data_IF_606926795362
#
_entry.id   IF_606926795362
#
_cell.length_a   1.000
_cell.length_b   1.000
_cell.length_c   1.000
_cell.angle_alpha   90.00
_cell.angle_beta   90.00
_cell.angle_gamma   90.00
#
_symmetry.space_group_name_H-M   'P 1'
#
loop_
_entity.id
_entity.type
_entity.pdbx_description
1 polymer ?
#
# COMPACT_ATOMS: atom_id res chain seq x y z
N UNK A 1 21.48 21.81 -10.67
CA UNK A 1 20.66 20.19 -10.79
C UNK A 1 19.72 21.21 -11.08
N UNK A 2 18.67 21.68 -11.12
CA UNK A 2 17.57 22.44 -11.23
C UNK A 2 17.49 23.26 -13.02
N UNK A 3 18.59 23.85 -13.81
CA UNK A 3 18.32 24.15 -15.10
C UNK A 3 18.71 23.06 -15.92
N UNK A 4 19.05 21.52 -15.31
CA UNK A 4 19.56 20.23 -16.38
C UNK A 4 18.08 19.79 -16.13
N UNK A 5 16.78 19.75 -15.44
CA UNK A 5 15.55 19.49 -15.48
C UNK A 5 15.06 19.29 -17.15
N UNK A 6 15.23 20.54 -17.77
CA UNK A 6 14.85 21.22 -19.27
C UNK A 6 15.91 20.72 -20.02
N UNK A 7 17.31 19.84 -19.43
CA UNK A 7 18.55 19.93 -20.74
C UNK A 7 17.94 19.07 -22.22
N UNK A 8 17.29 19.42 -23.10
CA UNK A 8 16.36 18.93 -24.07
C UNK A 8 17.46 17.85 -24.97
N UNK A 9 18.50 18.29 -24.91
CA UNK A 9 19.47 17.65 -25.67
C UNK A 9 20.22 16.29 -25.28
N UNK A 10 19.54 15.56 -23.75
CA UNK A 10 20.05 14.14 -23.13
C UNK A 10 18.77 13.79 -21.70
N UNK A 11 17.53 12.36 -22.26
CA UNK A 11 17.16 12.36 -21.42
C UNK A 11 17.92 11.87 -20.00
N UNK A 12 18.65 10.89 -19.65
CA UNK A 12 19.43 10.50 -18.90
C UNK A 12 20.28 12.33 -17.67
N UNK A 13 20.35 12.94 -18.35
CA UNK A 13 20.45 14.55 -17.69
C UNK A 13 19.35 14.81 -16.86
N UNK A 14 18.27 14.58 -17.87
CA UNK A 14 16.83 15.12 -16.89
C UNK A 14 16.38 14.44 -16.10
N UNK A 15 16.82 13.09 -16.35
CA UNK A 15 16.69 11.79 -15.16
C UNK A 15 16.86 12.58 -13.85
N UNK A 16 18.44 12.11 -13.98
CA UNK A 16 19.85 12.13 -12.96
C UNK A 16 19.01 13.70 -12.82
N UNK A 17 18.82 14.74 -12.64
CA UNK A 17 18.36 16.22 -12.31
C UNK A 17 16.90 16.10 -11.77
N UNK A 18 16.36 15.07 -11.90
CA UNK A 18 15.04 15.09 -11.33
C UNK A 18 15.10 14.29 -9.91
N UNK A 19 15.51 12.91 -10.01
CA UNK A 19 16.24 12.42 -9.31
C UNK A 19 17.09 12.74 -8.22
N UNK A 20 18.07 13.89 -8.37
CA UNK A 20 19.07 14.38 -7.26
C UNK A 20 17.73 15.35 -6.55
N UNK A 21 16.42 15.49 -6.51
CA UNK A 21 16.15 16.73 -5.94
C UNK A 21 15.74 16.47 -4.50
N UNK A 22 14.77 15.19 -3.89
CA UNK A 22 14.43 14.81 -2.96
C UNK A 22 15.77 14.60 -1.71
N UNK A 23 16.81 13.94 -2.67
CA UNK A 23 18.25 13.60 -1.62
C UNK A 23 18.95 14.96 -1.62
N UNK A 24 19.11 15.53 -2.23
CA UNK A 24 19.60 17.29 -2.25
C UNK A 24 18.53 18.22 -1.17
N UNK A 25 17.23 17.78 -0.95
CA UNK A 25 16.27 18.46 0.31
C UNK A 25 16.83 18.11 1.59
N UNK A 26 16.81 16.27 1.55
CA UNK A 26 17.23 15.62 2.68
C UNK A 26 18.37 16.00 3.24
N UNK A 27 19.87 16.55 2.33
CA UNK A 27 21.38 16.95 2.78
C UNK A 27 20.86 18.03 3.04
N UNK A 28 19.83 19.47 2.98
CA UNK A 28 19.93 20.35 3.41
C UNK A 28 19.38 20.84 4.79
N UNK A 29 18.35 19.44 5.26
CA UNK A 29 17.61 19.04 6.44
C UNK A 29 18.50 19.96 7.40
N UNK A 30 19.98 19.29 7.69
CA UNK A 30 21.09 19.82 8.61
C UNK A 30 21.23 21.18 8.83
N UNK A 31 20.86 22.02 7.50
CA UNK A 31 20.74 23.67 7.28
C UNK A 31 19.91 24.73 8.19
N UNK A 32 19.04 23.44 8.42
CA UNK A 32 17.80 23.97 9.18
C UNK A 32 16.44 24.86 8.09
N UNK A 33 15.29 24.48 8.78
CA UNK A 33 13.90 24.93 7.97
C UNK A 33 13.74 26.30 6.81
N UNK A 34 14.67 26.98 7.00
CA UNK A 34 14.67 28.08 6.03
C UNK A 34 15.38 28.11 5.42
N UNK A 35 16.37 27.63 5.30
CA UNK A 35 17.67 27.22 4.23
C UNK A 35 16.87 25.97 2.99
N UNK A 36 16.24 24.84 3.83
CA UNK A 36 15.52 24.02 3.21
C UNK A 36 14.30 25.04 2.45
N UNK A 37 13.58 25.32 2.83
CA UNK A 37 12.62 26.35 2.07
C UNK A 37 12.73 27.44 0.75
N UNK A 38 14.37 27.79 1.39
CA UNK A 38 14.92 28.83 0.00
C UNK A 38 15.39 27.44 -1.05
N UNK A 39 15.77 26.90 -0.85
CA UNK A 39 16.16 25.53 -1.66
C UNK A 39 14.89 25.53 -2.06
N UNK A 40 13.88 24.58 -1.71
CA UNK A 40 12.24 24.32 -2.49
C UNK A 40 11.80 25.53 -3.24
N UNK A 41 11.65 26.65 -2.49
CA UNK A 41 11.21 27.47 -3.18
C UNK A 41 11.89 27.51 -5.05
N UNK A 42 13.12 27.44 -4.73
CA UNK A 42 14.00 27.55 -5.86
C UNK A 42 13.49 26.19 -7.39
N UNK A 43 13.14 25.27 -6.17
CA UNK A 43 13.10 24.13 -7.48
C UNK A 43 11.87 23.90 -7.61
N UNK A 44 10.72 24.11 -6.74
CA UNK A 44 9.38 23.54 -6.90
C UNK A 44 9.08 24.20 -8.41
N UNK A 45 8.84 25.54 -8.61
CA UNK A 45 8.07 25.96 -9.85
C UNK A 45 9.18 25.26 -11.01
N UNK A 46 10.03 25.28 -11.17
CA UNK A 46 11.24 24.40 -11.96
C UNK A 46 10.54 23.19 -12.55
N UNK A 47 10.61 22.29 -11.40
CA UNK A 47 9.99 20.91 -11.71
C UNK A 47 8.72 20.38 -11.94
N UNK A 48 7.63 21.61 -11.34
CA UNK A 48 6.21 21.48 -12.07
C UNK A 48 6.14 22.01 -13.45
N UNK A 49 6.62 22.83 -13.88
CA UNK A 49 7.21 23.10 -15.36
C UNK A 49 8.05 22.09 -15.97
N UNK A 50 8.66 21.69 -15.75
CA UNK A 50 9.77 20.08 -16.28
C UNK A 50 8.31 19.17 -16.52
N UNK A 51 7.47 19.14 -15.63
CA UNK A 51 6.80 17.73 -15.81
C UNK A 51 5.62 18.00 -16.68
N UNK A 52 5.35 19.59 -16.87
CA UNK A 52 4.22 19.90 -17.53
C UNK A 52 4.59 19.74 -19.09
N UNK A 53 5.85 20.13 -19.04
CA UNK A 53 6.52 19.82 -20.77
C UNK A 53 6.91 19.02 -21.26
N UNK A 54 7.60 17.78 -20.46
CA UNK A 54 8.43 16.62 -20.77
C UNK A 54 7.64 16.30 -21.76
N UNK A 55 8.07 15.78 -22.65
CA UNK A 55 7.76 14.48 -24.24
C UNK A 55 7.87 13.54 -23.62
N UNK A 56 8.85 12.58 -23.66
CA UNK A 56 9.33 11.54 -22.86
C UNK A 56 8.46 11.17 -21.54
N UNK A 57 7.53 9.81 -21.84
CA UNK A 57 7.00 9.13 -21.06
C UNK A 57 8.07 8.74 -19.81
N UNK A 58 9.08 8.28 -19.85
CA UNK A 58 10.17 7.62 -19.54
C UNK A 58 10.48 8.84 -18.28
N UNK A 59 11.19 10.26 -19.40
CA UNK A 59 11.52 11.22 -18.05
C UNK A 59 10.68 11.68 -17.77
N UNK A 60 9.13 11.98 -18.13
CA UNK A 60 8.00 12.40 -17.85
C UNK A 60 7.85 11.70 -16.01
N UNK A 61 7.32 10.28 -15.64
CA UNK A 61 7.65 9.40 -15.17
C UNK A 61 8.30 9.85 -13.64
N UNK A 62 9.74 9.76 -14.06
CA UNK A 62 11.28 10.17 -12.96
C UNK A 62 10.43 11.98 -12.34
N UNK A 63 10.14 12.63 -12.81
CA UNK A 63 10.17 13.89 -13.10
C UNK A 63 9.02 13.64 -11.78
N UNK A 64 7.57 13.27 -12.00
CA UNK A 64 6.72 12.69 -11.47
C UNK A 64 6.81 11.89 -10.40
N UNK A 65 7.73 11.57 -10.24
CA UNK A 65 8.23 10.46 -8.86
C UNK A 65 9.45 11.31 -8.05
N UNK A 66 10.12 12.11 -8.73
CA UNK A 66 10.44 13.39 -8.24
C UNK A 66 9.37 14.29 -7.04
N UNK A 67 8.48 14.97 -8.05
CA UNK A 67 7.82 15.27 -7.03
C UNK A 67 7.13 15.14 -5.88
N UNK A 68 7.07 13.89 -6.09
CA UNK A 68 6.17 12.88 -4.71
C UNK A 68 7.11 12.59 -3.52
N UNK A 69 8.45 12.38 -3.78
CA UNK A 69 9.34 12.64 -3.01
C UNK A 69 9.82 13.75 -2.33
N UNK A 70 10.09 14.91 -3.10
CA UNK A 70 10.05 16.38 -2.60
C UNK A 70 8.80 16.44 -1.68
N UNK A 71 8.05 16.37 -2.27
CA UNK A 71 6.54 16.16 -0.98
C UNK A 71 6.73 15.37 0.19
N UNK A 72 6.77 13.76 0.14
CA UNK A 72 7.12 13.22 1.83
C UNK A 72 8.25 13.69 1.99
N UNK A 73 9.38 14.10 1.75
CA UNK A 73 10.61 14.96 2.49
C UNK A 73 10.24 15.79 3.43
N UNK A 74 9.33 17.10 2.45
CA UNK A 74 8.76 18.71 2.99
C UNK A 74 7.53 18.50 4.01
N UNK A 75 6.87 17.69 3.50
CA UNK A 75 5.41 17.42 4.59
C UNK A 75 4.33 18.45 3.93
N UNK A 76 3.60 18.75 5.02
CA UNK A 76 2.85 19.84 4.92
C UNK A 76 3.44 21.37 4.88
N UNK A 77 2.73 22.12 4.12
CA UNK A 77 3.36 23.37 4.01
C UNK A 77 4.04 23.61 2.88
N UNK A 78 4.84 22.75 2.59
CA UNK A 78 5.94 22.43 1.35
C UNK A 78 5.17 23.31 0.08
N UNK A 79 4.07 23.24 -0.32
CA UNK A 79 3.12 23.93 -1.37
C UNK A 79 2.64 24.69 -0.90
N UNK A 80 2.39 25.92 -1.68
CA UNK A 80 1.22 26.97 -1.76
C UNK A 80 -0.04 26.79 -2.32
N UNK A 81 -1.03 27.26 -2.04
CA UNK A 81 -2.15 27.09 -2.73
C UNK A 81 -2.44 27.21 -4.71
N UNK A 82 -1.42 27.97 -4.86
CA UNK A 82 -1.17 28.45 -6.29
C UNK A 82 -0.51 27.28 -6.78
N UNK A 83 0.49 26.44 -6.34
CA UNK A 83 1.42 25.32 -6.43
C UNK A 83 0.41 24.03 -6.68
N UNK A 84 -0.43 24.00 -5.25
CA UNK A 84 -1.08 22.54 -5.79
C UNK A 84 -1.98 22.82 -6.22
N UNK A 85 -2.94 23.63 -6.77
CA UNK A 85 -3.72 23.87 -7.76
C UNK A 85 -3.17 23.35 -9.44
N UNK A 86 -2.04 23.58 -9.58
CA UNK A 86 -0.95 23.87 -10.75
C UNK A 86 -1.08 22.38 -10.81
N UNK A 87 -0.20 21.91 -9.61
CA UNK A 87 0.08 20.12 -9.98
C UNK A 87 -1.21 19.28 -10.24
N UNK A 88 -2.43 19.36 -9.55
CA UNK A 88 -3.60 19.48 -9.96
C UNK A 88 -4.21 19.78 -11.68
N UNK A 89 -3.76 20.88 -12.01
CA UNK A 89 -4.12 20.50 -13.60
C UNK A 89 -3.07 19.91 -14.16
N UNK A 90 -2.11 19.66 -13.44
CA UNK A 90 -1.07 18.44 -14.57
C UNK A 90 -1.74 16.93 -14.16
N UNK A 91 -1.82 16.61 -13.09
CA UNK A 91 -2.67 15.39 -13.13
C UNK A 91 -3.96 15.21 -13.51
N UNK A 92 -4.89 16.17 -13.97
CA UNK A 92 -6.04 16.56 -14.33
C UNK A 92 -5.81 16.19 -15.97
N UNK A 93 -5.02 16.91 -16.66
CA UNK A 93 -4.06 16.73 -17.81
C UNK A 93 -4.07 15.26 -17.87
N UNK A 94 -2.65 14.63 -17.28
CA UNK A 94 -2.23 13.54 -16.92
C UNK A 94 -3.86 12.27 -17.42
N UNK A 95 -4.36 12.72 -16.28
CA UNK A 95 -5.84 11.73 -16.08
C UNK A 95 -6.38 11.11 -17.78
N UNK A 96 -6.71 12.59 -18.22
CA UNK A 96 -7.48 12.92 -19.32
C UNK A 96 -6.50 12.15 -20.62
N UNK A 97 -5.76 12.28 -20.59
CA UNK A 97 -4.67 11.74 -21.70
C UNK A 97 -4.90 10.35 -21.30
N UNK A 98 -4.88 9.57 -20.55
CA UNK A 98 -4.76 8.26 -20.09
C UNK A 98 -5.82 7.52 -21.00
N UNK A 99 -7.03 7.91 -20.32
CA UNK A 99 -8.56 7.85 -21.08
C UNK A 99 -8.18 7.92 -22.57
N UNK A 100 -7.64 9.00 -22.96
CA UNK A 100 -7.82 9.67 -24.19
C UNK A 100 -7.02 8.44 -25.08
N UNK A 101 -6.22 8.53 -24.93
CA UNK A 101 -5.24 6.99 -25.63
C UNK A 101 -5.53 5.94 -25.49
N UNK A 102 -5.93 5.38 -24.33
CA UNK A 102 -7.01 3.97 -24.31
C UNK A 102 -8.03 3.51 -25.19
N UNK A 103 -8.97 4.79 -25.75
CA UNK A 103 -9.63 5.46 -26.39
C UNK A 103 -9.17 4.86 -28.00
N UNK A 104 -8.07 5.66 -28.23
CA UNK A 104 -7.27 5.75 -29.54
C UNK A 104 -6.67 4.22 -29.41
N UNK A 105 -6.55 3.51 -28.67
CA UNK A 105 -5.55 2.69 -28.66
C UNK A 105 -6.73 1.00 -29.15
N UNK A 106 -7.78 1.49 -28.52
CA UNK A 106 -8.99 0.47 -29.21
C UNK A 106 -9.49 0.63 -30.33
N UNK A 107 -9.72 2.05 -31.06
CA UNK A 107 -9.85 2.57 -32.40
C UNK A 107 -8.86 1.85 -33.37
N UNK A 108 -7.39 2.20 -32.79
CA UNK A 108 -6.51 1.49 -33.49
C UNK A 108 -6.53 0.25 -34.22
N UNK A 109 -7.03 -1.10 -32.86
CA UNK A 109 -6.98 -2.02 -33.12
C UNK A 109 -8.38 -2.36 -34.14
N UNK A 110 -9.18 -2.03 -34.74
CA UNK A 110 -9.96 -1.98 -35.79
C UNK A 110 -9.86 -1.29 -36.85
N UNK A 111 -8.49 -1.20 -37.26
CA UNK A 111 -7.86 -0.31 -38.48
C UNK A 111 -7.41 -1.94 -39.79
N UNK A 112 -7.74 -1.65 -40.69
CA UNK A 112 -7.22 -2.21 -41.82
C UNK A 112 -6.24 -3.35 -41.62
N UNK A 113 -5.29 -2.51 -41.34
CA UNK A 113 -3.65 -2.54 -41.33
C UNK A 113 -3.28 -3.08 -40.06
N UNK A 114 -4.12 -3.33 -39.62
CA UNK A 114 -3.89 -3.91 -37.74
C UNK A 114 -3.38 -5.56 -38.25
N UNK A 115 -2.38 -5.36 -37.49
CA UNK A 115 -1.64 -7.07 -37.48
C UNK A 115 -0.50 -6.94 -35.79
N UNK A 116 0.03 -8.10 -35.92
CA UNK A 116 0.95 -8.43 -34.88
C UNK A 116 2.26 -7.36 -33.88
N UNK A 117 2.39 -6.74 -34.97
CA UNK A 117 3.69 -5.55 -35.52
C UNK A 117 3.11 -4.59 -34.34
N UNK A 118 1.61 -4.11 -34.72
CA UNK A 118 0.85 -3.17 -34.21
C UNK A 118 0.61 -3.57 -32.79
N UNK A 119 -0.19 -4.72 -32.87
CA UNK A 119 -0.42 -5.50 -31.60
C UNK A 119 1.09 -4.99 -30.48
N UNK A 120 1.86 -5.37 -30.57
CA UNK A 120 3.14 -5.25 -29.91
C UNK A 120 3.45 -3.68 -29.30
N UNK A 121 3.18 -2.54 -30.42
CA UNK A 121 3.48 -1.00 -30.17
C UNK A 121 2.40 -0.79 -29.38
N UNK A 122 1.22 -1.15 -29.41
CA UNK A 122 -0.12 -0.73 -28.57
C UNK A 122 0.46 -1.33 -27.53
N UNK A 123 0.78 -2.30 -26.78
CA UNK A 123 0.92 -3.38 -25.42
C UNK A 123 1.75 -2.00 -24.67
N UNK A 124 2.79 -1.99 -25.73
CA UNK A 124 4.21 -0.51 -24.75
C UNK A 124 3.34 0.30 -24.96
N UNK A 125 2.42 1.22 -25.89
CA UNK A 125 2.12 2.32 -25.36
C UNK A 125 1.33 2.17 -23.72
N UNK A 126 0.70 1.04 -23.88
CA UNK A 126 -0.55 0.87 -22.92
C UNK A 126 0.70 0.56 -21.40
N UNK A 127 1.33 0.19 -21.55
CA UNK A 127 2.80 -0.02 -20.25
C UNK A 127 3.33 1.17 -19.69
N UNK A 128 3.41 2.05 -20.52
CA UNK A 128 4.03 3.21 -20.58
C UNK A 128 2.89 4.28 -19.81
N UNK A 129 1.38 4.04 -20.57
CA UNK A 129 0.11 4.70 -19.39
C UNK A 129 0.17 4.15 -18.44
N UNK A 130 0.53 2.90 -17.88
CA UNK A 130 -0.09 2.63 -17.02
C UNK A 130 1.11 2.89 -15.69
N UNK A 131 2.26 3.15 -16.25
CA UNK A 131 3.63 3.60 -15.59
C UNK A 131 3.31 4.83 -15.46
N UNK A 132 3.01 6.02 -16.05
CA UNK A 132 2.60 7.39 -16.04
C UNK A 132 1.37 7.29 -15.03
N UNK A 133 0.54 6.44 -15.23
CA UNK A 133 -0.34 6.60 -13.85
C UNK A 133 -0.45 6.11 -12.80
N UNK A 134 0.36 5.42 -12.08
CA UNK A 134 1.60 4.75 -10.98
C UNK A 134 2.29 6.06 -10.61
N UNK A 135 2.56 6.96 -11.05
CA UNK A 135 3.52 7.87 -10.68
C UNK A 135 1.98 9.28 -10.45
N UNK A 136 1.09 9.43 -11.47
CA UNK A 136 -0.14 9.80 -10.76
C UNK A 136 -0.49 9.35 -9.12
N UNK A 137 -0.75 8.18 -8.93
CA UNK A 137 -0.76 7.79 -7.32
C UNK A 137 0.06 7.68 -6.26
N UNK A 138 1.50 7.76 -7.21
CA UNK A 138 2.84 8.26 -5.81
C UNK A 138 2.59 10.02 -5.35
N UNK A 139 1.98 10.92 -6.49
CA UNK A 139 1.93 12.30 -5.82
C UNK A 139 0.93 12.13 -5.27
N UNK A 140 -0.62 11.58 -5.81
CA UNK A 140 -1.62 11.98 -4.89
C UNK A 140 -1.31 11.19 -3.57
N UNK A 141 -1.05 10.26 -3.53
CA UNK A 141 -0.40 9.10 -2.11
C UNK A 141 0.54 10.64 -1.14
N UNK A 142 1.51 10.94 -1.71
CA UNK A 142 2.19 12.00 -1.20
C UNK A 142 1.35 13.35 -0.58
N UNK A 143 0.53 13.50 -1.17
CA UNK A 143 -0.51 14.65 -1.47
C UNK A 143 -1.29 14.42 0.26
N UNK A 144 -1.84 13.36 0.11
CA UNK A 144 -2.42 12.44 1.21
C UNK A 144 -1.94 12.85 2.11
N UNK A 145 -0.64 11.91 2.16
CA UNK A 145 0.61 11.83 3.34
C UNK A 145 0.54 12.80 3.95
N UNK A 146 0.87 14.32 3.24
CA UNK A 146 1.15 15.50 3.87
C UNK A 146 0.00 16.48 4.65
N UNK A 147 -1.13 16.25 3.66
CA UNK A 147 -2.43 17.05 4.09
C UNK A 147 -3.48 16.67 4.61
N UNK A 148 -3.55 15.30 4.11
CA UNK A 148 -4.78 14.65 4.80
C UNK A 148 -6.15 15.08 4.40
N UNK A 149 -7.02 15.11 5.15
CA UNK A 149 -8.43 15.42 4.57
C UNK A 149 -7.89 17.21 3.98
N UNK A 150 -7.05 18.27 4.35
CA UNK A 150 -7.38 19.32 3.66
C UNK A 150 -6.78 19.44 2.34
N UNK A 151 -6.57 18.23 2.03
CA UNK A 151 -6.32 17.56 0.48
C UNK A 151 -7.97 17.99 -0.21
N UNK A 152 -8.68 17.08 0.57
CA UNK A 152 -9.99 17.17 -0.21
C UNK A 152 -11.13 17.96 -1.37
N UNK A 153 -10.65 19.32 -1.05
CA UNK A 153 -10.89 20.86 -1.97
C UNK A 153 -10.40 20.31 -3.19
N UNK A 154 -9.30 19.76 -3.12
CA UNK A 154 -8.50 19.80 -4.36
C UNK A 154 -8.19 18.16 -5.26
N UNK A 155 -8.58 17.37 -4.88
CA UNK A 155 -8.99 16.10 -5.30
C UNK A 155 -10.53 16.01 -5.38
N UNK A 156 -11.47 17.01 -5.37
CA UNK A 156 -12.54 16.90 -5.67
C UNK A 156 -12.35 17.07 -7.39
N UNK A 157 -11.10 18.16 -8.00
CA UNK A 157 -11.00 17.98 -9.35
C UNK A 157 -10.87 16.88 -9.90
N UNK A 158 -10.24 16.15 -9.52
CA UNK A 158 -9.70 15.34 -10.25
C UNK A 158 -10.60 13.51 -9.52
N UNK A 159 -11.55 13.31 -8.19
CA UNK A 159 -12.46 12.61 -8.40
C UNK A 159 -13.13 11.85 -9.27
N UNK A 160 -13.73 12.32 -10.43
CA UNK A 160 -14.47 12.06 -11.30
C UNK A 160 -13.49 11.04 -12.69
N UNK A 161 -12.14 11.54 -12.67
CA UNK A 161 -11.18 10.90 -13.33
C UNK A 161 -10.97 9.18 -12.40
N UNK A 162 -10.96 9.40 -11.26
CA UNK A 162 -10.30 8.26 -10.02
C UNK A 162 -11.32 7.38 -10.19
N UNK A 163 -12.93 8.11 -9.67
CA UNK A 163 -14.15 7.29 -10.36
C UNK A 163 -14.16 6.17 -11.56
N UNK A 164 -14.04 7.22 -12.30
CA UNK A 164 -13.78 6.43 -14.27
C UNK A 164 -12.62 4.83 -14.06
N UNK A 165 -11.46 5.38 -13.22
CA UNK A 165 -10.58 4.09 -13.03
C UNK A 165 -11.28 2.76 -12.48
N UNK A 166 -12.32 2.88 -11.79
CA UNK A 166 -12.73 1.60 -11.06
C UNK A 166 -14.23 1.29 -11.58
N UNK A 167 -14.14 1.69 -13.09
CA UNK A 167 -15.63 1.41 -13.49
C UNK A 167 -15.45 -0.11 -14.61
N UNK A 168 -16.11 -0.48 -14.40
CA UNK A 168 -16.54 -2.94 -14.67
C UNK A 168 -15.83 -2.75 -16.20
N UNK A 169 -15.48 -1.65 -17.18
CA UNK A 169 -15.31 -1.56 -18.39
C UNK A 169 -13.96 -1.27 -18.57
N UNK A 170 -12.82 -1.18 -17.51
CA UNK A 170 -11.66 -0.88 -17.47
C UNK A 170 -10.50 -1.93 -17.26
N UNK A 171 -9.38 -1.49 -17.77
CA UNK A 171 -8.74 -2.68 -18.04
C UNK A 171 -8.10 -3.19 -15.78
N UNK A 172 -7.48 -4.19 -15.58
CA UNK A 172 -7.13 -4.15 -14.04
C UNK A 172 -6.15 -3.26 -13.73
N UNK A 173 -5.44 -2.73 -14.43
CA UNK A 173 -4.47 -2.01 -13.66
C UNK A 173 -5.30 -0.42 -13.21
N UNK A 174 -5.98 0.16 -14.42
CA UNK A 174 -7.14 1.13 -13.81
C UNK A 174 -7.46 1.21 -12.60
N UNK A 175 -8.54 -0.25 -12.10
CA UNK A 175 -8.83 -0.92 -10.92
C UNK A 175 -8.08 -0.85 -9.86
N UNK A 176 -6.62 -1.50 -10.23
CA UNK A 176 -5.67 -1.33 -8.71
C UNK A 176 -5.06 0.01 -8.50
N UNK A 177 -5.24 0.54 -9.58
CA UNK A 177 -4.04 2.02 -9.43
C UNK A 177 -5.46 3.19 -8.39
N UNK A 178 -6.52 3.02 -9.04
CA UNK A 178 -7.94 3.89 -8.70
C UNK A 178 -8.14 3.53 -7.15
N UNK A 179 -7.96 1.98 -7.01
CA UNK A 179 -7.94 1.18 -5.64
C UNK A 179 -7.09 2.40 -4.69
N UNK A 180 -5.59 2.14 -4.94
CA UNK A 180 -4.78 2.44 -4.28
C UNK A 180 -5.06 4.00 -3.73
N UNK A 181 -5.57 4.81 -4.75
CA UNK A 181 -5.84 6.03 -4.17
C UNK A 181 -6.98 6.27 -3.57
N UNK A 182 -7.84 5.33 -3.68
CA UNK A 182 -9.16 5.66 -2.56
C UNK A 182 -8.46 5.00 -1.17
N UNK A 183 -7.86 3.71 -1.16
CA UNK A 183 -6.48 3.60 -0.20
C UNK A 183 -6.56 4.84 0.77
N UNK A 184 -5.20 5.78 0.21
CA UNK A 184 -5.28 6.69 0.82
C UNK A 184 -5.98 7.67 1.06
N UNK A 185 -7.39 7.74 0.48
CA UNK A 185 -8.25 8.68 0.83
C UNK A 185 -9.32 8.24 2.29
N UNK A 186 -8.95 7.10 2.30
CA UNK A 186 -9.34 6.39 3.73
C UNK A 186 -8.21 6.55 4.91
N UNK A 187 -6.93 5.92 4.61
CA UNK A 187 -5.89 6.14 5.56
C UNK A 187 -5.60 7.53 6.11
N UNK A 188 -5.61 8.61 5.33
CA UNK A 188 -4.85 10.08 5.13
C UNK A 188 -6.41 10.71 5.65
N UNK A 189 -7.59 9.97 5.11
CA UNK A 189 -8.43 11.46 5.42
C UNK A 189 -9.17 10.79 6.82
N UNK A 190 -9.53 9.33 7.03
CA UNK A 190 -10.24 8.82 8.41
C UNK A 190 -11.26 8.81 7.86
N UNK A 191 -12.06 9.21 9.07
CA UNK A 191 -13.76 9.43 8.98
C UNK A 191 -14.10 10.27 8.21
N UNK A 192 -13.45 11.24 7.65
CA UNK A 192 -13.82 12.08 6.32
C UNK A 192 -14.10 11.53 5.12
N UNK A 193 -13.70 10.06 5.01
CA UNK A 193 -14.12 9.37 4.16
C UNK A 193 -14.98 8.91 3.37
N UNK A 194 -15.96 9.09 4.35
CA UNK A 194 -17.54 8.86 4.04
C UNK A 194 -17.89 10.18 2.77
N UNK A 195 -17.61 11.30 2.63
CA UNK A 195 -17.47 11.91 1.47
C UNK A 195 -17.40 11.04 0.21
N UNK A 196 -16.83 10.18 -0.01
CA UNK A 196 -16.27 9.50 -1.24
C UNK A 196 -16.56 8.16 -0.95
N UNK A 197 -17.74 7.71 -0.18
CA UNK A 197 -18.21 6.80 -0.17
C UNK A 197 -19.06 5.48 -1.41
N UNK A 198 -19.40 6.88 -2.13
CA UNK A 198 -20.50 6.59 -3.35
C UNK A 198 -19.56 6.23 -4.43
N UNK A 199 -18.28 6.61 -4.30
CA UNK A 199 -17.37 6.62 -5.38
C UNK A 199 -16.53 5.08 -5.12
N UNK A 200 -16.17 4.58 -4.58
CA UNK A 200 -15.44 3.45 -4.05
C UNK A 200 -16.07 1.97 -3.41
N UNK A 201 -17.01 2.42 -2.64
CA UNK A 201 -16.97 1.33 -1.56
C UNK A 201 -17.74 0.07 -2.03
N UNK A 202 -18.55 0.40 -3.40
CA UNK A 202 -19.15 -0.91 -4.18
C UNK A 202 -18.31 -1.56 -4.67
N UNK A 203 -16.98 -0.73 -5.29
CA UNK A 203 -16.17 -1.14 -6.10
C UNK A 203 -14.64 -1.82 -5.47
N UNK A 204 -14.32 -1.62 -4.27
CA UNK A 204 -13.57 -2.05 -3.39
C UNK A 204 -13.73 -3.66 -2.93
N UNK A 205 -15.53 -3.77 -2.57
CA UNK A 205 -16.04 -4.61 -2.00
C UNK A 205 -15.66 -5.29 -2.91
N UNK A 206 -16.25 -5.21 -4.00
CA UNK A 206 -16.50 -6.20 -5.50
C UNK A 206 -15.36 -6.93 -5.96
N UNK A 207 -14.28 -6.03 -5.97
CA UNK A 207 -12.92 -6.61 -6.50
C UNK A 207 -12.49 -6.94 -5.69
N UNK A 208 -12.30 -7.44 -4.23
CA UNK A 208 -11.72 -8.63 -3.34
C UNK A 208 -11.95 -10.23 -3.82
N UNK A 209 -13.22 -9.73 -4.83
CA UNK A 209 -13.53 -11.28 -6.01
C UNK A 209 -12.41 -10.85 -7.60
N UNK A 210 -11.77 -10.00 -7.66
CA UNK A 210 -11.19 -9.74 -9.06
C UNK A 210 -10.24 -11.27 -9.58
N UNK A 211 -9.98 -11.62 -10.86
CA UNK A 211 -9.20 -12.67 -11.16
C UNK A 211 -7.71 -11.96 -10.99
N UNK A 212 -7.59 -10.38 -11.36
CA UNK A 212 -6.31 -10.14 -10.96
C UNK A 212 -4.95 -9.79 -9.63
N UNK A 213 -4.45 -10.73 -8.81
CA UNK A 213 -3.86 -10.87 -7.66
C UNK A 213 -3.78 -8.93 -7.49
N UNK A 214 -3.29 -8.09 -7.81
CA UNK A 214 -2.58 -6.80 -7.70
C UNK A 214 -4.02 -5.92 -7.09
N UNK A 215 -5.52 -6.39 -7.89
CA UNK A 215 -6.57 -6.08 -7.65
C UNK A 215 -7.07 -6.30 -6.51
N UNK A 216 -7.02 -7.42 -6.07
CA UNK A 216 -7.28 -8.23 -5.15
C UNK A 216 -6.51 -7.56 -3.47
N UNK A 217 -5.28 -7.39 -3.87
CA UNK A 217 -4.99 -7.32 -2.92
C UNK A 217 -4.71 -5.46 -2.73
N UNK A 218 -5.25 -4.60 -3.75
CA UNK A 218 -5.57 -3.12 -3.33
C UNK A 218 -6.67 -3.13 -2.34
N UNK A 219 -7.70 -4.01 -2.97
CA UNK A 219 -9.06 -4.31 -2.60
C UNK A 219 -9.06 -4.34 -0.59
N UNK A 220 -7.83 -5.50 -0.82
CA UNK A 220 -7.63 -5.87 0.42
C UNK A 220 -7.51 -5.10 1.76
N UNK A 221 -6.28 -4.35 1.08
CA UNK A 221 -5.86 -2.72 1.90
C UNK A 221 -6.65 -2.14 1.81
N UNK A 222 -7.34 -1.72 1.00
CA UNK A 222 -8.92 -0.54 1.29
C UNK A 222 -9.56 -1.18 2.37
N UNK A 223 -10.06 -2.09 2.19
CA UNK A 223 -10.84 -2.52 3.68
C UNK A 223 -10.16 -2.67 4.90
N UNK A 224 -8.88 -3.25 5.17
CA UNK A 224 -7.97 -3.50 6.16
C UNK A 224 -7.68 -1.97 6.98
N UNK A 225 -7.57 -0.60 5.88
CA UNK A 225 -7.25 0.90 6.27
C UNK A 225 -8.82 1.11 6.50
N UNK A 226 -10.07 0.79 6.07
CA UNK A 226 -11.30 1.04 6.72
C UNK A 226 -11.66 0.72 8.32
N UNK A 227 -10.94 -0.61 8.54
CA UNK A 227 -11.37 -1.01 9.84
C UNK A 227 -10.04 -0.51 10.61
N UNK A 228 -9.04 0.54 10.23
CA UNK A 228 -8.28 1.00 10.89
C UNK A 228 -8.68 2.34 11.36
N UNK A 229 -8.53 3.19 10.08
CA UNK A 229 -8.75 4.69 10.05
C UNK A 229 -10.42 5.53 9.84
N UNK A 230 -11.11 4.49 9.08
CA UNK A 230 -12.32 5.33 8.84
C UNK A 230 -13.56 5.32 10.03
N UNK A 231 -13.03 4.61 10.99
CA UNK A 231 -13.34 5.06 12.42
C UNK A 231 -15.03 3.90 12.86
N UNK A 232 -15.89 3.91 13.68
CA UNK A 232 -16.65 3.20 14.21
C UNK A 232 -18.29 3.14 13.17
N UNK A 233 -18.34 4.24 12.48
CA UNK A 233 -19.17 4.47 11.64
C UNK A 233 -19.53 3.19 10.64
N UNK A 234 -18.08 2.76 10.43
CA UNK A 234 -18.22 1.38 9.61
C UNK A 234 -18.23 0.15 9.82
N UNK A 235 -17.91 -0.15 11.13
CA UNK A 235 -18.21 -1.29 11.23
C UNK A 235 -19.44 -2.36 10.73
N UNK A 236 -20.24 -2.26 10.09
CA UNK A 236 -21.21 -2.85 9.29
C UNK A 236 -20.52 -2.90 8.08
N UNK A 237 -20.21 -2.11 7.80
CA UNK A 237 -19.04 -2.57 6.09
C UNK A 237 -18.48 -2.75 6.54
N UNK A 238 -17.27 -3.26 7.39
CA UNK A 238 -16.22 -4.14 7.91
C UNK A 238 -16.86 -5.67 8.00
N UNK A 239 -17.60 -5.70 8.36
CA UNK A 239 -18.62 -6.80 8.81
C UNK A 239 -18.75 -7.70 7.20
N UNK A 240 -19.68 -6.51 6.45
CA UNK A 240 -19.43 -6.89 4.96
C UNK A 240 -18.48 -7.30 4.46
N UNK A 241 -17.14 -7.28 4.86
CA UNK A 241 -16.07 -7.51 3.61
C UNK A 241 -15.40 -8.95 4.37
N UNK A 242 -15.36 -8.97 5.59
CA UNK A 242 -14.83 -10.84 6.25
C UNK A 242 -14.75 -11.60 5.51
N UNK A 243 -16.67 -11.68 4.77
CA UNK A 243 -16.94 -13.13 4.28
C UNK A 243 -16.26 -13.41 2.94
N UNK A 244 -15.93 -12.02 2.15
CA UNK A 244 -15.20 -11.90 1.07
C UNK A 244 -13.70 -12.25 1.18
N UNK A 245 -13.32 -11.67 2.28
CA UNK A 245 -11.49 -11.59 2.48
C UNK A 245 -11.56 -13.07 2.63
N UNK A 246 -12.13 -13.92 3.87
CA UNK A 246 -12.01 -15.26 3.82
C UNK A 246 -12.53 -16.26 2.85
N UNK A 247 -13.03 -15.65 1.35
CA UNK A 247 -12.57 -16.26 0.49
C UNK A 247 -12.00 -16.19 -0.58
N UNK A 248 -10.97 -14.83 0.06
CA UNK A 248 -9.58 -14.86 -0.97
C UNK A 248 -8.63 -15.62 -0.34
N UNK A 249 -8.39 -15.72 1.29
CA UNK A 249 -7.60 -16.28 1.51
C UNK A 249 -8.08 -17.76 1.96
N UNK A 250 -9.59 -18.61 1.60
CA UNK A 250 -9.37 -19.88 1.42
C UNK A 250 -9.46 -20.33 0.04
N UNK A 251 -9.12 -19.72 -0.86
CA UNK A 251 -9.22 -20.02 -2.20
C UNK A 251 -7.41 -20.74 -2.43
N UNK A 252 -7.52 -22.18 -3.01
CA UNK A 252 -6.95 -23.16 -3.46
C UNK A 252 -5.88 -22.87 -3.69
N UNK A 253 -5.68 -21.66 -4.61
CA UNK A 253 -4.43 -21.20 -4.60
C UNK A 253 -3.62 -19.92 -4.30
N UNK A 254 -4.61 -19.70 -3.24
CA UNK A 254 -4.03 -18.42 -2.25
C UNK A 254 -2.83 -18.67 -1.59
N UNK A 255 -1.49 -19.46 -1.41
CA UNK A 255 -0.17 -19.61 -0.94
C UNK A 255 0.47 -19.84 -2.24
N UNK A 256 -0.03 -19.62 -3.34
CA UNK A 256 1.08 -19.90 -4.59
C UNK A 256 1.70 -18.45 -4.30
N UNK A 257 2.86 -18.24 -5.19
CA UNK A 257 3.77 -17.63 -5.51
C UNK A 257 3.36 -15.99 -6.43
N UNK A 258 2.25 -16.22 -7.09
CA UNK A 258 1.31 -14.90 -7.69
C UNK A 258 0.34 -14.32 -6.57
N UNK A 259 -0.39 -15.30 -5.88
CA UNK A 259 -1.68 -14.54 -4.82
C UNK A 259 -0.79 -14.98 -3.55
N UNK A 260 0.48 -14.66 -2.93
CA UNK A 260 0.70 -15.12 -1.90
C UNK A 260 0.40 -13.73 -1.36
N UNK A 261 0.89 -12.33 -2.03
CA UNK A 261 0.76 -11.07 -1.64
C UNK A 261 -0.71 -10.84 -1.37
N UNK A 262 -1.10 -10.70 -1.94
CA UNK A 262 -3.09 -10.37 -2.01
C UNK A 262 -3.89 -11.33 -1.22
N UNK A 263 -3.67 -12.54 -0.93
CA UNK A 263 -3.58 -13.24 0.47
C UNK A 263 -3.26 -12.36 1.35
N UNK A 264 -1.92 -12.40 1.82
CA UNK A 264 -1.49 -11.74 3.14
C UNK A 264 -2.03 -10.23 3.17
N UNK A 265 -2.40 -9.54 2.35
CA UNK A 265 -2.82 -8.28 2.46
C UNK A 265 -4.75 -8.59 2.99
N UNK A 266 -4.94 -9.49 2.56
CA UNK A 266 -6.74 -9.70 3.16
C UNK A 266 -5.98 -10.41 4.33
N UNK A 267 -5.79 -11.32 4.72
CA UNK A 267 -5.10 -11.66 6.18
C UNK A 267 -4.80 -10.80 7.08
N UNK A 268 -4.20 -9.78 6.81
CA UNK A 268 -3.65 -8.21 7.25
C UNK A 268 -5.31 -7.61 7.31
N UNK A 269 -5.96 -7.37 6.76
CA UNK A 269 -7.35 -7.06 6.46
C UNK A 269 -7.71 -7.04 7.64
N UNK A 270 -8.36 -8.64 7.28
CA UNK A 270 -9.42 -8.78 8.68
C UNK A 270 -8.29 -8.85 10.21
N UNK A 271 -7.39 -8.53 10.10
CA UNK A 271 -6.74 -8.55 11.47
C UNK A 271 -7.13 -7.19 12.23
N UNK A 272 -7.06 -6.18 11.01
CA UNK A 272 -7.33 -5.08 11.06
C UNK A 272 -8.62 -4.81 12.07
N UNK A 273 -9.50 -5.04 10.91
CA UNK A 273 -11.02 -4.78 11.57
C UNK A 273 -11.28 -5.76 12.67
N UNK A 274 -10.92 -6.90 12.81
CA UNK A 274 -11.13 -7.47 14.29
C UNK A 274 -9.92 -6.35 15.29
N UNK A 275 -8.95 -5.97 15.14
CA UNK A 275 -8.48 -4.78 15.81
C UNK A 275 -8.75 -3.70 16.48
N UNK A 276 -9.46 -2.77 15.37
CA UNK A 276 -9.92 -1.64 15.17
C UNK A 276 -11.37 -1.17 14.85
N UNK A 277 -12.46 -2.09 14.21
CA UNK A 277 -13.59 -1.82 14.20
C UNK A 277 -14.23 -3.17 13.99
N UNK A 278 -14.37 -3.72 15.32
CA UNK A 278 -14.87 -5.07 15.02
C UNK A 278 -16.64 -5.24 15.82
N UNK A 279 -16.75 -3.85 16.17
CA UNK A 279 -18.24 -4.12 16.53
C UNK A 279 -19.64 -5.05 16.10
N UNK A 280 -19.40 -4.59 14.75
CA UNK A 280 -20.37 -5.88 14.32
C UNK A 280 -19.88 -7.16 14.22
N UNK A 281 -19.05 -7.31 13.85
CA UNK A 281 -18.26 -8.94 13.99
C UNK A 281 -18.47 -9.76 14.66
N UNK A 282 -18.73 -10.83 14.66
CA UNK A 282 -18.76 -11.95 15.54
C UNK A 282 -17.32 -12.61 16.03
N UNK A 283 -16.05 -11.74 16.85
CA UNK A 283 -14.72 -12.23 16.59
C UNK A 283 -14.69 -13.41 17.23
N UNK A 284 -15.46 -14.04 18.11
CA UNK A 284 -15.24 -15.45 18.36
C UNK A 284 -15.33 -16.40 17.60
N UNK A 285 -15.96 -16.27 16.76
CA UNK A 285 -15.99 -17.22 15.45
C UNK A 285 -14.72 -16.74 14.59
N UNK A 286 -14.51 -15.58 14.22
CA UNK A 286 -13.29 -15.58 13.66
C UNK A 286 -11.94 -15.88 13.50
N UNK A 287 -11.87 -15.63 15.32
CA UNK A 287 -10.18 -16.24 15.67
C UNK A 287 -9.83 -17.15 15.21
N UNK A 288 -10.60 -18.33 15.78
CA UNK A 288 -9.67 -19.49 15.08
C UNK A 288 -9.66 -19.59 13.79
N UNK A 289 -10.29 -19.34 12.83
CA UNK A 289 -10.38 -18.74 11.45
C UNK A 289 -9.16 -18.60 11.19
N UNK A 290 -8.46 -16.79 11.29
CA UNK A 290 -7.66 -16.36 11.40
C UNK A 290 -6.49 -16.83 11.91
N UNK A 291 -6.36 -17.38 12.57
CA UNK A 291 -4.80 -18.06 13.73
C UNK A 291 -4.38 -19.13 12.80
N UNK A 292 -5.14 -20.20 11.79
CA UNK A 292 -5.13 -20.86 11.18
C UNK A 292 -4.48 -20.33 9.59
N UNK A 293 -4.35 -19.31 9.66
CA UNK A 293 -4.04 -18.63 8.35
C UNK A 293 -2.71 -18.07 8.96
N UNK A 294 -2.05 -18.13 10.05
CA UNK A 294 -0.79 -17.61 10.14
C UNK A 294 0.34 -18.97 10.03
N UNK A 295 1.95 -18.63 9.26
CA UNK A 295 2.42 -17.29 9.36
C UNK A 295 1.87 -16.49 8.29
N UNK A 296 2.28 -15.41 8.44
CA UNK A 296 3.11 -14.19 6.87
C UNK A 296 4.17 -13.67 6.79
N UNK A 297 4.39 -13.53 5.67
CA UNK A 297 5.78 -12.86 5.51
C UNK A 297 5.84 -12.49 4.09
N UNK A 298 5.34 -12.71 3.49
CA UNK A 298 5.61 -11.59 1.72
C UNK A 298 5.56 -10.44 2.30
N UNK A 299 4.43 -9.75 2.97
CA UNK A 299 4.56 -8.43 2.79
C UNK A 299 4.95 -7.71 4.38
N UNK A 300 6.10 -7.43 4.36
CA UNK A 300 6.88 -6.85 5.44
C UNK A 300 5.72 -5.87 6.14
N UNK A 301 5.14 -4.70 5.52
CA UNK A 301 4.67 -3.48 5.73
C UNK A 301 3.35 -4.42 6.59
N UNK A 302 2.54 -5.06 6.27
CA UNK A 302 1.58 -5.71 6.56
C UNK A 302 1.26 -6.83 7.95
N UNK A 303 2.59 -7.66 7.94
CA UNK A 303 3.07 -8.50 8.80
C UNK A 303 3.53 -7.78 10.77
N UNK A 304 3.80 -6.67 10.87
CA UNK A 304 3.83 -6.13 11.86
C UNK A 304 2.45 -6.20 12.43
N UNK A 305 1.07 -5.52 11.80
CA UNK A 305 -0.34 -5.59 11.94
C UNK A 305 -0.38 -6.83 12.30
N UNK A 306 -0.19 -8.22 11.67
CA UNK A 306 -0.51 -9.27 12.15
C UNK A 306 -0.11 -9.91 13.46
N UNK A 307 1.10 -9.56 13.52
CA UNK A 307 1.78 -10.41 14.61
C UNK A 307 1.93 -9.53 15.60
N UNK A 308 1.28 -8.02 15.64
CA UNK A 308 1.02 -6.95 16.71
C UNK A 308 -0.23 -7.35 17.22
N UNK A 309 -1.18 -7.51 16.36
CA UNK A 309 -2.09 -8.37 17.15
C UNK A 309 -2.63 -9.81 17.74
N UNK A 310 -1.39 -10.43 16.77
CA UNK A 310 -1.42 -12.02 18.07
C UNK A 310 -0.90 -11.70 19.09
N UNK A 311 0.24 -10.59 19.50
CA UNK A 311 0.85 -10.14 20.53
C UNK A 311 -0.29 -9.85 21.40
N UNK A 312 -1.39 -8.80 21.09
CA UNK A 312 -2.12 -8.37 21.54
C UNK A 312 -3.49 -9.31 22.60
N UNK A 313 -3.72 -10.26 21.70
CA UNK A 313 -4.16 -11.45 22.12
C UNK A 313 -4.03 -12.64 22.95
N UNK A 314 -1.99 -12.77 22.69
CA UNK A 314 -2.31 -13.63 23.98
C UNK A 314 -1.44 -12.81 25.48
N UNK A 315 -1.07 -11.44 24.86
CA UNK A 315 -0.82 -10.63 26.35
C UNK A 315 -1.79 -10.47 27.35
N UNK A 316 -3.14 -10.50 26.54
CA UNK A 316 -4.48 -10.67 26.70
C UNK A 316 -5.57 -11.78 27.68
N UNK A 317 -4.02 -13.19 27.11
CA UNK A 317 -4.87 -14.33 27.73
C UNK A 317 -5.63 -15.14 26.91
N UNK A 318 -6.10 -14.05 25.70
CA UNK A 318 -6.92 -14.82 24.82
C UNK A 318 -7.69 -16.74 24.62
N UNK A 319 -8.50 -17.01 25.38
CA UNK A 319 -8.79 -18.16 25.68
C UNK A 319 -9.15 -19.08 23.92
N UNK A 320 -9.26 -18.33 23.33
CA UNK A 320 -9.39 -19.08 22.07
C UNK A 320 -7.83 -18.95 20.88
N UNK A 321 -7.12 -18.11 21.43
CA UNK A 321 -5.96 -18.48 21.19
C UNK A 321 -4.79 -19.11 21.97
N UNK A 322 -4.76 -19.09 22.77
CA UNK A 322 -4.11 -20.37 23.87
C UNK A 322 -4.00 -21.31 23.53
N UNK A 323 -5.93 -21.78 23.50
CA UNK A 323 -6.33 -23.12 23.76
C UNK A 323 -6.49 -23.59 25.39
N UNK A 324 -7.55 -24.48 25.65
CA UNK A 324 -7.34 -25.36 26.19
C UNK A 324 -6.20 -25.61 27.15
N UNK A 325 -5.66 -25.27 28.59
CA UNK A 325 -4.69 -25.73 29.01
C UNK A 325 -2.86 -24.96 27.84
N UNK A 326 -3.40 -23.75 27.79
CA UNK A 326 -2.42 -23.29 26.70
C UNK A 326 -1.95 -24.61 25.48
N UNK A 327 -2.84 -25.28 24.91
CA UNK A 327 -2.70 -26.49 24.28
C UNK A 327 -1.85 -25.73 23.12
N UNK A 328 -2.54 -24.62 22.45
CA UNK A 328 -1.90 -24.03 21.25
C UNK A 328 -0.20 -23.46 21.44
N UNK A 329 0.52 -23.57 22.36
CA UNK A 329 2.03 -22.45 22.63
C UNK A 329 2.69 -22.83 21.66
N UNK A 330 3.15 -24.10 21.23
CA UNK A 330 3.82 -25.03 20.53
C UNK A 330 3.46 -24.49 18.96
N UNK A 331 2.20 -24.47 18.45
CA UNK A 331 2.01 -23.99 17.49
C UNK A 331 2.52 -22.35 17.23
N UNK A 332 2.32 -21.46 18.15
CA UNK A 332 2.68 -20.12 18.06
C UNK A 332 3.87 -19.95 18.30
N UNK A 333 4.67 -20.69 19.15
CA UNK A 333 6.28 -20.58 18.56
C UNK A 333 6.92 -21.14 17.62
N UNK A 334 5.93 -22.02 16.39
CA UNK A 334 6.16 -22.27 14.79
C UNK A 334 6.10 -21.18 14.32
N UNK A 335 4.28 -20.39 14.26
CA UNK A 335 4.30 -18.75 13.44
C UNK A 335 5.55 -17.74 14.05
N UNK A 336 5.72 -18.20 14.81
CA UNK A 336 6.84 -16.67 15.50
C UNK A 336 7.79 -16.82 14.51
N UNK A 337 8.31 -18.32 14.60
CA UNK A 337 9.83 -18.60 14.35
C UNK A 337 10.10 -18.69 12.94
N UNK A 338 8.41 -19.14 12.51
CA UNK A 338 8.40 -18.43 10.49
C UNK A 338 8.74 -17.27 10.17
N UNK A 339 8.24 -16.51 11.08
CA UNK A 339 8.55 -15.22 10.77
C UNK A 339 9.68 -14.15 10.99
N UNK A 340 10.25 -14.88 12.04
CA UNK A 340 11.87 -14.98 11.98
C UNK A 340 12.61 -15.24 11.03
N UNK A 341 12.38 -16.57 10.53
CA UNK A 341 13.39 -17.07 9.58
C UNK A 341 13.14 -16.42 8.20
N UNK A 342 12.02 -15.94 8.19
CA UNK A 342 11.52 -15.26 6.40
C UNK A 342 11.71 -13.58 6.79
N UNK A 343 11.92 -12.89 8.00
CA UNK A 343 12.45 -11.95 8.20
C UNK A 343 11.33 -10.81 7.92
N UNK A 344 9.78 -11.73 8.46
CA UNK A 344 8.84 -11.10 7.97
C UNK A 344 8.16 -9.54 8.83
N UNK A 345 9.81 -9.29 10.03
CA UNK A 345 9.58 -7.99 10.86
C UNK A 345 10.72 -7.93 10.86
N UNK A 346 11.03 -6.84 10.90
CA UNK A 346 12.13 -5.86 11.13
C UNK A 346 12.81 -6.29 12.89
N UNK A 347 13.78 -6.76 12.85
CA UNK A 347 14.73 -6.82 14.43
C UNK A 347 14.30 -6.08 15.24
N UNK A 348 14.71 -4.59 15.11
CA UNK A 348 14.26 -3.50 15.99
C UNK A 348 13.09 -2.47 15.70
N UNK A 349 11.79 -3.35 15.59
CA UNK A 349 10.58 -3.00 15.32
C UNK A 349 10.01 -3.52 16.90
N UNK A 350 9.37 -2.65 17.10
CA UNK A 350 8.29 -2.98 18.69
C UNK A 350 7.60 -4.20 18.54
N UNK A 351 6.78 -4.80 17.58
CA UNK A 351 6.57 -5.48 17.65
C UNK A 351 7.06 -6.92 17.75
N UNK A 352 8.35 -7.19 17.35
CA UNK A 352 9.38 -8.26 17.39
C UNK A 352 10.06 -8.03 18.67
N UNK A 353 10.18 -7.18 19.30
CA UNK A 353 10.49 -6.79 20.82
C UNK A 353 8.98 -7.61 21.62
N UNK A 354 8.50 -7.40 20.94
CA UNK A 354 7.00 -7.89 21.86
C UNK A 354 6.64 -9.77 21.95
N UNK A 355 7.17 -10.03 20.19
CA UNK A 355 7.03 -11.82 19.81
C UNK A 355 8.33 -12.36 21.10
N UNK A 356 9.53 -11.60 20.94
CA UNK A 356 10.94 -11.63 21.44
C UNK A 356 10.29 -11.85 23.51
N UNK A 357 9.53 -11.07 23.66
CA UNK A 357 9.18 -11.06 25.45
C UNK A 357 8.44 -12.11 25.51
N UNK A 358 7.52 -12.57 24.70
CA UNK A 358 6.49 -13.21 24.66
C UNK A 358 7.17 -15.15 24.89
N UNK A 359 8.23 -15.33 24.27
CA UNK A 359 8.90 -16.79 24.11
C UNK A 359 9.80 -16.39 25.15
N UNK A 360 10.39 -15.56 25.79
CA UNK A 360 11.02 -15.45 27.06
C UNK A 360 10.34 -15.75 28.13
N UNK A 361 8.97 -15.34 27.93
CA UNK A 361 8.48 -15.71 29.26
C UNK A 361 8.28 -17.33 28.94
N UNK A 362 8.11 -17.56 27.56
CA UNK A 362 7.99 -18.96 28.02
C UNK A 362 9.21 -20.03 28.34
N UNK A 363 10.57 -19.38 27.92
CA UNK A 363 11.72 -19.95 28.38
C UNK A 363 11.60 -20.35 29.99
N UNK A 364 10.78 -19.45 31.00
CA UNK A 364 10.56 -19.65 32.46
C UNK A 364 9.79 -20.72 32.89
N UNK A 365 9.26 -21.69 31.56
CA UNK A 365 8.92 -23.03 31.70
C UNK A 365 9.77 -23.86 30.93
N UNK A 366 10.52 -24.48 31.54
CA UNK A 366 11.45 -25.33 31.05
C UNK A 366 10.79 -26.37 29.97
N UNK A 367 9.94 -26.97 30.81
CA UNK A 367 9.13 -28.49 30.16
C UNK A 367 8.48 -27.76 28.83
N UNK A 368 7.77 -26.70 29.08
CA UNK A 368 6.65 -26.30 28.19
C UNK A 368 7.64 -25.76 26.94
N UNK A 369 9.07 -25.46 27.47
CA UNK A 369 9.75 -24.38 26.09
C UNK A 369 10.20 -25.07 25.37
N UNK A 370 10.59 -26.41 25.93
CA UNK A 370 10.96 -27.78 25.42
C UNK A 370 10.12 -28.41 24.35
N UNK A 371 8.72 -28.72 24.62
CA UNK A 371 7.97 -29.17 24.01
C UNK A 371 7.60 -27.83 22.68
N UNK A 372 8.06 -26.63 22.93
CA UNK A 372 7.50 -26.17 21.87
C UNK A 372 8.98 -26.23 21.25
N UNK A 373 10.15 -25.81 21.28
CA UNK A 373 11.08 -26.19 20.35
C UNK A 373 11.35 -27.50 19.60
N UNK A 374 10.78 -28.41 20.27
CA UNK A 374 10.61 -29.71 19.72
C UNK A 374 10.03 -29.89 18.47
N UNK A 375 8.66 -28.78 18.17
CA UNK A 375 8.25 -28.48 17.13
C UNK A 375 8.88 -27.52 16.09
N UNK A 376 9.77 -26.90 16.16
CA UNK A 376 10.61 -26.42 15.40
C UNK A 376 11.28 -26.64 14.66
N UNK A 377 11.61 -26.94 13.13
CA UNK A 377 12.67 -27.01 11.90
C UNK A 377 13.55 -26.81 12.54
N UNK A 378 14.76 -26.96 12.34
CA UNK A 378 16.58 -26.57 12.51
C UNK A 378 16.44 -25.44 11.73
N UNK A 379 15.78 -24.87 10.83
CA UNK A 379 16.23 -23.35 10.33
C UNK A 379 15.49 -22.39 11.21
N UNK A 380 14.04 -22.52 11.52
CA UNK A 380 13.52 -22.53 12.81
C UNK A 380 14.05 -21.89 13.76
N UNK A 381 15.01 -22.97 14.52
CA UNK A 381 15.56 -22.90 15.75
C UNK A 381 16.76 -21.94 15.77
N UNK A 382 17.55 -21.91 14.97
CA UNK A 382 18.42 -20.86 13.84
C UNK A 382 17.87 -19.43 14.12
N UNK A 383 17.09 -19.51 13.81
CA UNK A 383 16.39 -18.04 13.45
C UNK A 383 15.97 -17.84 14.54
N UNK A 384 14.80 -18.18 15.78
CA UNK A 384 14.91 -17.87 16.99
C UNK A 384 15.82 -17.78 17.66
N UNK A 385 16.88 -18.28 17.89
CA UNK A 385 18.48 -17.97 18.85
C UNK A 385 19.01 -17.20 18.12
N UNK A 386 18.85 -16.76 16.94
CA UNK A 386 19.70 -16.05 16.28
C UNK A 386 18.70 -14.09 16.74
N UNK A 387 17.64 -14.05 16.79
CA UNK A 387 16.51 -13.33 17.04
C UNK A 387 16.69 -12.61 18.36
N UNK A 388 17.55 -13.88 19.82
CA UNK A 388 17.28 -13.62 20.71
C UNK A 388 18.60 -13.76 21.81
N UNK A 389 19.57 -13.80 20.27
CA UNK A 389 21.15 -13.36 21.22
C UNK A 389 21.51 -11.77 20.47
N UNK A 390 20.34 -11.23 19.92
CA UNK A 390 21.16 -9.82 19.34
C UNK A 390 20.21 -9.35 19.43
#
# INVERSE_FOLDING_TARGET
MVPMLKFYFHDGVRTAAAESLPFLLECAKIKGPQYLAEMWQYMCPELLKAIETEPESEVLSEHMYAMAKCIEVLGMGCLSNEQINELIRILDKSLKEHFERAVKRQEQRKDEDYDEVVEEQLLDEDDEDVYVLSKVADITHALFAAYGQLFFPYFDIILPHITKLLGSNRPWPDHQWGLCIFDDVIEYGGPACDKYTDHFLQAMLAFLSDKQGEVRQAAAYGCGVLGQFAGPAFAQVCAQAIPRLVQVIQDADSRNEVNLNPTENAIAAVTKILKYNASAVNVDEVIPLWLSWLPVWEDTDEAPHVYGYLCDLIDNNHPLVLGPNNANLPRLMVIFSEAFKREAVEKDAEVTKRMLNIVRQLQANPEMFQACISQLSQDQQVALHHYLTT
#
